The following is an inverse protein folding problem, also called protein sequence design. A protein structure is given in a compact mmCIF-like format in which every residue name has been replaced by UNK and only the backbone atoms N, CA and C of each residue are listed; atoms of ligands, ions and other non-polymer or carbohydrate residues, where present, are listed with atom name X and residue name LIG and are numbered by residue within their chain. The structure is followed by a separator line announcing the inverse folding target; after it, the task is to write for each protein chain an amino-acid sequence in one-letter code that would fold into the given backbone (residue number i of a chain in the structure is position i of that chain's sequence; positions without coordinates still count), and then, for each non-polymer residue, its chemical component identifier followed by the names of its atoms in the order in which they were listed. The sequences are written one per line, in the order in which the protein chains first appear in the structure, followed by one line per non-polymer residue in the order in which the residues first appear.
data_IF_555198885701
#
_entry.id   IF_555198885701
#
_cell.length_a   1.000
_cell.length_b   1.000
_cell.length_c   1.000
_cell.angle_alpha   90.00
_cell.angle_beta   90.00
_cell.angle_gamma   90.00
#
_symmetry.space_group_name_H-M   'P 1'
#
loop_
_entity.id
_entity.type
_entity.pdbx_description
1 polymer ?
#
# COMPACT_ATOMS: atom_id res chain seq x y z
N UNK A 1 -84.53 17.14 18.10
CA UNK A 1 -83.97 16.39 17.81
C UNK A 1 -82.30 17.92 17.70
N UNK A 2 -81.65 17.77 18.65
CA UNK A 2 -80.14 18.71 18.26
C UNK A 2 -79.35 17.66 17.72
N UNK A 3 -78.89 18.22 17.00
CA UNK A 3 -77.45 17.87 16.32
C UNK A 3 -76.22 18.33 16.87
N UNK A 4 -75.33 17.73 17.52
CA UNK A 4 -74.19 18.05 18.08
C UNK A 4 -73.03 18.74 17.03
N UNK A 5 -72.47 19.93 17.34
CA UNK A 5 -71.83 20.46 15.83
C UNK A 5 -70.33 19.59 16.11
N UNK A 6 -69.93 19.72 14.56
CA UNK A 6 -68.19 18.77 15.23
C UNK A 6 -66.95 19.55 15.79
N UNK A 7 -66.12 19.47 16.19
CA UNK A 7 -65.00 20.04 16.72
C UNK A 7 -64.62 20.68 16.18
N UNK A 8 -63.83 22.71 16.14
CA UNK A 8 -63.07 22.83 15.13
C UNK A 8 -61.80 22.40 15.42
N UNK A 9 -61.51 21.85 14.06
CA UNK A 9 -59.64 21.31 14.52
C UNK A 9 -59.10 22.72 13.89
N UNK A 10 -58.09 22.63 15.28
CA UNK A 10 -57.28 24.18 15.56
C UNK A 10 -56.15 23.53 14.79
N UNK A 11 -56.05 24.82 13.39
CA UNK A 11 -54.93 24.50 12.55
C UNK A 11 -53.98 24.72 12.86
N UNK A 12 -52.79 23.92 13.70
CA UNK A 12 -51.74 24.57 13.51
C UNK A 12 -50.67 25.23 12.75
N UNK A 13 -50.42 26.64 12.85
CA UNK A 13 -49.97 27.64 12.49
C UNK A 13 -48.52 26.92 11.71
N UNK A 14 -48.47 26.64 10.87
CA UNK A 14 -46.97 26.27 10.11
C UNK A 14 -45.91 27.80 10.32
N UNK A 15 -45.27 27.82 11.00
CA UNK A 15 -44.45 28.78 11.38
C UNK A 15 -43.61 28.57 10.00
N UNK A 16 -43.47 29.50 9.26
CA UNK A 16 -42.51 29.54 7.73
C UNK A 16 -41.37 30.35 8.21
N UNK A 17 -39.95 29.52 7.29
CA UNK A 17 -38.50 29.78 8.01
C UNK A 17 -38.71 31.26 6.86
N UNK A 18 -37.17 32.37 7.56
CA UNK A 18 -37.21 33.60 7.28
C UNK A 18 -36.05 33.24 6.12
N UNK A 19 -36.09 34.38 5.32
CA UNK A 19 -35.03 34.61 4.19
C UNK A 19 -33.76 34.16 4.88
N UNK A 20 -33.59 35.51 6.52
CA UNK A 20 -32.69 35.61 6.76
C UNK A 20 -32.20 34.08 7.14
N UNK A 21 -32.71 33.24 7.76
CA UNK A 21 -32.11 31.95 8.63
C UNK A 21 -31.72 31.47 7.90
N UNK A 22 -32.05 31.12 6.53
CA UNK A 22 -31.78 30.66 5.21
C UNK A 22 -30.58 31.22 5.01
N UNK A 23 -30.69 32.13 5.06
CA UNK A 23 -28.97 32.86 4.52
C UNK A 23 -28.02 32.53 5.51
N UNK A 24 -28.13 32.56 6.85
CA UNK A 24 -26.90 32.63 7.89
C UNK A 24 -26.42 31.07 7.70
N UNK A 25 -27.74 30.09 7.77
CA UNK A 25 -27.21 28.87 7.96
C UNK A 25 -26.27 28.22 6.49
N UNK A 26 -26.56 28.53 5.11
CA UNK A 26 -26.10 28.48 4.17
C UNK A 26 -24.62 29.33 4.12
N UNK A 27 -24.19 31.04 4.71
CA UNK A 27 -23.18 31.53 5.30
C UNK A 27 -22.29 30.03 6.09
N UNK A 28 -22.69 29.88 7.22
CA UNK A 28 -21.95 28.95 8.00
C UNK A 28 -21.48 27.59 7.19
N UNK A 29 -22.27 26.99 6.52
CA UNK A 29 -21.49 26.10 5.97
C UNK A 29 -20.61 26.15 4.97
N UNK A 30 -21.16 27.28 4.10
CA UNK A 30 -20.12 27.51 3.06
C UNK A 30 -18.53 28.00 3.99
N UNK A 31 -18.75 28.97 5.25
CA UNK A 31 -17.33 28.95 5.65
C UNK A 31 -16.91 27.65 5.97
N UNK A 32 -17.39 26.63 6.59
CA UNK A 32 -17.05 25.30 6.93
C UNK A 32 -16.43 24.65 6.08
N UNK A 33 -17.09 24.51 4.87
CA UNK A 33 -16.71 23.57 4.11
C UNK A 33 -15.98 24.69 2.91
N UNK A 34 -15.40 25.60 2.96
CA UNK A 34 -14.35 26.20 3.03
C UNK A 34 -13.15 25.80 3.18
N UNK A 35 -12.62 25.09 4.28
CA UNK A 35 -11.77 24.90 5.48
C UNK A 35 -11.52 23.14 5.14
N UNK A 36 -13.04 22.66 5.31
CA UNK A 36 -12.73 21.26 5.15
C UNK A 36 -12.29 20.68 3.93
N UNK A 37 -12.72 21.35 2.51
CA UNK A 37 -12.56 20.65 0.99
C UNK A 37 -10.93 20.31 0.96
N UNK A 38 -9.86 21.60 1.31
CA UNK A 38 -8.68 20.99 1.07
C UNK A 38 -7.88 20.10 1.56
N UNK A 39 -8.16 19.98 3.21
CA UNK A 39 -8.02 19.36 4.17
C UNK A 39 -8.31 17.75 4.27
N UNK A 40 -9.25 17.30 3.55
CA UNK A 40 -9.88 15.84 3.20
C UNK A 40 -8.55 15.26 2.13
N UNK A 41 -8.41 15.89 1.24
CA UNK A 41 -7.10 15.68 0.13
C UNK A 41 -6.30 14.75 0.69
N UNK A 42 -5.66 15.85 1.44
CA UNK A 42 -4.14 15.07 2.20
C UNK A 42 -4.42 14.01 3.79
N UNK A 43 -5.47 14.25 3.98
CA UNK A 43 -5.94 13.28 4.80
C UNK A 43 -6.04 11.86 4.19
N UNK A 44 -6.95 11.67 2.99
CA UNK A 44 -6.67 10.66 2.42
C UNK A 44 -5.67 9.81 1.98
N UNK A 45 -4.85 10.95 1.44
CA UNK A 45 -3.52 10.66 1.28
C UNK A 45 -2.60 9.86 1.85
N UNK A 46 -2.99 9.95 3.54
CA UNK A 46 -1.72 9.26 4.62
C UNK A 46 -2.78 8.18 4.65
N UNK A 47 -4.05 8.28 4.75
CA UNK A 47 -4.42 6.62 5.03
C UNK A 47 -3.98 6.00 4.19
N UNK A 48 -4.05 5.98 2.61
CA UNK A 48 -3.40 5.18 1.62
C UNK A 48 -2.23 5.09 1.57
N UNK A 49 -1.32 5.75 2.50
CA UNK A 49 -0.05 5.68 2.62
C UNK A 49 0.07 4.87 3.91
N UNK A 50 -0.28 4.78 5.07
CA UNK A 50 -0.47 3.92 6.00
C UNK A 50 -1.02 2.82 5.60
N UNK A 51 -2.15 2.31 4.91
CA UNK A 51 -2.61 1.04 4.36
C UNK A 51 -1.63 0.75 3.59
N UNK A 52 -1.14 1.31 3.22
CA UNK A 52 0.22 0.33 2.08
C UNK A 52 1.14 -0.03 3.10
N UNK A 53 1.78 0.95 3.74
CA UNK A 53 3.00 0.74 4.78
C UNK A 53 2.69 -0.67 5.15
N UNK A 54 0.96 -1.15 5.74
CA UNK A 54 0.69 -1.83 6.69
C UNK A 54 1.00 -3.37 5.42
N UNK A 55 0.16 -3.21 4.34
CA UNK A 55 0.15 -4.57 3.25
C UNK A 55 1.60 -4.83 3.12
N UNK A 56 2.79 -3.83 3.10
CA UNK A 56 3.98 -4.33 2.55
C UNK A 56 4.79 -5.15 3.68
N UNK A 57 4.87 -4.75 5.26
CA UNK A 57 5.01 -5.43 6.29
C UNK A 57 4.32 -6.59 6.43
N UNK A 58 3.06 -6.66 5.59
CA UNK A 58 2.44 -7.97 5.50
C UNK A 58 3.21 -9.19 4.95
N UNK A 59 3.52 -8.51 3.70
CA UNK A 59 4.08 -9.24 2.80
C UNK A 59 5.64 -9.44 3.07
N UNK A 60 6.19 -8.50 3.84
CA UNK A 60 7.56 -9.37 4.41
C UNK A 60 7.77 -10.22 5.08
N UNK A 61 6.81 -10.17 6.25
CA UNK A 61 6.30 -10.97 7.41
C UNK A 61 6.02 -12.50 6.51
N UNK A 62 5.04 -11.88 5.50
CA UNK A 62 4.89 -13.57 5.01
C UNK A 62 5.79 -14.20 4.50
N UNK A 63 6.75 -13.40 3.76
CA UNK A 63 8.00 -13.81 3.10
C UNK A 63 9.40 -14.51 4.47
N UNK A 64 9.28 -14.04 5.26
CA UNK A 64 10.14 -14.37 6.65
C UNK A 64 9.44 -15.63 6.65
N UNK A 65 7.98 -15.81 6.87
CA UNK A 65 7.88 -17.02 7.47
C UNK A 65 7.85 -18.40 6.51
N UNK A 66 7.83 -17.64 5.26
CA UNK A 66 8.08 -19.03 4.18
C UNK A 66 9.42 -19.13 4.05
N UNK A 67 10.33 -18.16 4.58
CA UNK A 67 11.96 -18.46 4.78
C UNK A 67 11.90 -19.38 5.92
N UNK A 68 11.19 -19.25 7.27
CA UNK A 68 11.41 -20.51 7.70
C UNK A 68 11.18 -21.37 7.98
N UNK A 69 10.30 -21.53 6.72
CA UNK A 69 9.58 -23.12 6.97
C UNK A 69 9.65 -23.86 5.91
N UNK A 70 10.90 -23.32 4.74
CA UNK A 70 11.35 -23.94 3.56
C UNK A 70 12.86 -23.31 3.46
N UNK A 71 13.56 -23.11 4.25
CA UNK A 71 14.92 -22.69 4.75
C UNK A 71 15.20 -21.83 3.04
N UNK A 72 14.30 -21.51 2.40
CA UNK A 72 14.87 -20.46 1.19
C UNK A 72 13.96 -19.06 0.74
N UNK A 73 14.27 -18.20 0.22
CA UNK A 73 13.11 -17.09 -0.11
C UNK A 73 12.21 -17.50 -1.12
N UNK A 74 11.13 -17.14 -1.58
CA UNK A 74 10.49 -17.31 -2.64
C UNK A 74 10.97 -16.28 -3.64
N UNK A 75 11.71 -16.65 -4.03
CA UNK A 75 12.29 -16.59 -5.52
C UNK A 75 12.20 -17.35 -6.41
N UNK A 76 11.62 -17.51 -7.52
CA UNK A 76 11.51 -17.98 -8.76
C UNK A 76 12.88 -18.25 -10.13
N UNK A 77 14.11 -18.17 -9.47
CA UNK A 77 15.35 -17.94 -9.69
C UNK A 77 16.02 -18.62 -9.15
N UNK A 78 17.76 -18.87 -9.16
CA UNK A 78 18.40 -19.24 -8.04
C UNK A 78 18.86 -17.89 -7.56
N UNK A 79 19.00 -18.25 -5.90
CA UNK A 79 19.37 -16.89 -5.87
C UNK A 79 20.85 -16.40 -5.49
N UNK A 80 21.26 -15.68 -5.64
CA UNK A 80 22.31 -14.42 -6.31
C UNK A 80 23.52 -14.59 -4.61
N UNK A 81 23.94 -15.42 -4.35
CA UNK A 81 25.02 -15.46 -3.21
C UNK A 81 25.87 -14.35 -2.73
N UNK A 82 25.67 -14.00 -3.67
CA UNK A 82 26.89 -12.28 -3.71
C UNK A 82 26.68 -11.08 -3.60
N UNK A 83 25.19 -10.82 -3.70
CA UNK A 83 24.23 -9.50 -3.99
C UNK A 83 22.75 -9.69 -3.18
N UNK A 84 22.19 -8.83 -3.25
CA UNK A 84 20.67 -8.63 -2.51
C UNK A 84 19.69 -9.61 -3.89
N UNK A 85 18.92 -9.98 -3.81
CA UNK A 85 18.14 -10.50 -4.59
C UNK A 85 17.14 -9.56 -5.11
N UNK A 86 16.69 -8.77 -5.75
CA UNK A 86 15.44 -8.04 -6.36
C UNK A 86 14.58 -8.84 -7.01
N UNK A 87 12.78 -8.85 -6.19
CA UNK A 87 12.19 -9.31 -6.58
C UNK A 87 10.97 -8.33 -7.07
N UNK A 88 10.55 -8.39 -8.20
CA UNK A 88 9.14 -7.29 -8.86
C UNK A 88 8.24 -8.51 -8.68
N UNK A 89 7.34 -7.89 -8.04
CA UNK A 89 6.00 -8.93 -7.68
C UNK A 89 4.97 -8.39 -9.42
N UNK A 90 5.36 -7.70 -10.49
CA UNK A 90 5.13 -7.73 -11.32
C UNK A 90 5.66 -8.76 -12.67
N UNK A 91 6.72 -9.18 -12.80
CA UNK A 91 7.45 -10.40 -13.20
C UNK A 91 6.93 -11.38 -12.99
N UNK A 92 6.26 -11.96 -11.46
CA UNK A 92 6.18 -13.17 -11.49
C UNK A 92 4.49 -13.58 -10.95
N UNK A 93 3.58 -12.76 -11.89
CA UNK A 93 2.38 -12.78 -11.95
C UNK A 93 2.11 -14.26 -12.51
N UNK A 94 0.97 -14.90 -12.08
CA UNK A 94 0.14 -15.01 -11.07
C UNK A 94 1.20 -15.43 -9.60
N UNK A 95 1.90 -16.55 -9.86
CA UNK A 95 2.69 -17.28 -9.13
C UNK A 95 2.91 -17.40 -8.18
N UNK A 96 3.18 -15.72 -7.61
CA UNK A 96 3.42 -15.09 -6.20
C UNK A 96 2.35 -15.36 -5.39
N UNK A 97 1.30 -14.95 -5.65
CA UNK A 97 0.07 -14.79 -5.19
C UNK A 97 -0.34 -16.46 -4.84
N UNK A 98 -0.11 -17.04 -5.69
CA UNK A 98 -0.79 -18.77 -5.58
C UNK A 98 0.04 -19.29 -4.71
N UNK A 99 1.75 -19.28 -4.60
CA UNK A 99 2.85 -19.47 -3.60
C UNK A 99 2.30 -19.18 -2.15
N UNK A 100 2.03 -18.31 -2.15
CA UNK A 100 1.97 -17.33 -0.70
C UNK A 100 0.78 -17.58 -0.34
N UNK A 101 -0.43 -17.85 -1.15
CA UNK A 101 -1.37 -18.75 -0.54
C UNK A 101 -2.35 -20.32 -0.02
N UNK A 102 -1.16 -20.93 -0.49
CA UNK A 102 -0.92 -22.07 -0.73
C UNK A 102 -1.85 -22.98 -1.33
N UNK A 103 -2.45 -22.19 -2.17
CA UNK A 103 -3.45 -22.49 -3.61
C UNK A 103 -3.13 -22.61 -4.91
N UNK A 104 -2.14 -23.37 -5.34
CA UNK A 104 -1.62 -23.51 -6.35
C UNK A 104 -2.65 -24.12 -7.59
N UNK A 105 -2.88 -23.25 -9.00
CA UNK A 105 -3.52 -23.93 -9.24
C UNK A 105 -2.68 -24.90 -10.49
N UNK A 106 -1.62 -24.50 -10.56
CA UNK A 106 -0.83 -25.28 -11.44
C UNK A 106 0.00 -26.70 -10.77
N UNK A 107 0.29 -27.55 -11.66
CA UNK A 107 0.73 -28.74 -11.07
C UNK A 107 2.33 -28.70 -10.30
N UNK A 108 2.89 -27.93 -11.44
CA UNK A 108 4.76 -28.14 -11.14
C UNK A 108 5.00 -27.17 -10.02
N UNK A 109 4.13 -27.17 -8.60
CA UNK A 109 4.35 -26.40 -7.83
C UNK A 109 5.90 -26.88 -7.15
N UNK A 110 6.68 -26.36 -7.53
CA UNK A 110 7.75 -26.42 -6.78
C UNK A 110 8.47 -25.69 -5.64
N UNK A 111 8.04 -24.81 -5.24
CA UNK A 111 7.69 -23.92 -4.26
C UNK A 111 7.50 -24.16 -2.96
N UNK A 112 6.01 -24.24 -2.68
CA UNK A 112 5.10 -24.70 -1.63
C UNK A 112 4.36 -25.44 -1.85
N UNK A 113 5.41 -26.82 -1.53
CA UNK A 113 4.58 -28.29 -2.08
C UNK A 113 3.61 -29.13 -0.75
N UNK A 114 3.87 -28.24 0.58
CA UNK A 114 2.88 -28.42 1.61
C UNK A 114 2.08 -27.76 1.69
N UNK A 115 1.34 -26.72 0.60
CA UNK A 115 0.92 -26.06 0.32
C UNK A 115 0.29 -24.98 1.96
N UNK A 116 0.94 -24.54 2.60
CA UNK A 116 0.91 -23.61 3.57
C UNK A 116 0.83 -22.50 3.54
N UNK A 117 -0.91 -21.58 3.75
CA UNK A 117 -0.80 -20.25 3.52
C UNK A 117 -0.34 -19.32 4.48
N UNK A 118 0.93 -18.63 3.79
CA UNK A 118 2.01 -17.57 4.23
C UNK A 118 1.03 -15.84 4.32
N UNK A 119 0.16 -15.90 3.41
CA UNK A 119 -0.05 -14.77 3.26
C UNK A 119 -1.83 -14.99 2.67
N UNK A 120 -2.58 -14.04 3.49
CA UNK A 120 -4.34 -13.80 2.56
C UNK A 120 -4.07 -12.87 2.33
N UNK A 121 -4.94 -12.83 0.85
CA UNK A 121 -5.27 -11.42 0.03
C UNK A 121 -6.79 -11.22 -0.19
N UNK A 122 -6.96 -9.78 0.16
CA UNK A 122 -8.40 -9.81 -0.02
C UNK A 122 -8.68 -9.26 -1.65
N UNK A 123 -9.91 -9.25 -2.44
CA UNK A 123 -9.85 -9.14 -3.83
C UNK A 123 -9.73 -8.03 -4.11
N UNK A 124 -9.83 -6.87 -2.85
CA UNK A 124 -9.72 -5.13 -3.09
C UNK A 124 -8.13 -4.92 -2.72
N UNK A 125 -7.29 -5.96 -2.45
CA UNK A 125 -5.57 -6.02 -2.16
C UNK A 125 -5.08 -6.33 -3.57
N UNK A 126 -5.78 -6.68 -4.85
CA UNK A 126 -5.38 -7.69 -5.80
C UNK A 126 -5.53 -7.14 -7.08
N UNK A 127 -4.38 -7.06 -8.16
CA UNK A 127 -4.92 -6.71 -10.01
C UNK A 127 -6.71 -7.07 -9.76
N UNK A 128 -7.27 -6.46 -10.75
CA UNK A 128 -8.57 -6.94 -11.20
C UNK A 128 -8.59 -8.35 -12.30
N UNK A 129 -7.32 -8.21 -12.54
CA UNK A 129 -6.96 -9.09 -14.20
C UNK A 129 -6.80 -10.19 -13.16
N UNK A 130 -7.77 -11.05 -13.12
CA UNK A 130 -7.67 -12.68 -12.20
C UNK A 130 -6.61 -13.58 -13.44
N UNK A 131 -5.92 -13.60 -14.25
CA UNK A 131 -5.33 -14.24 -15.30
C UNK A 131 -3.52 -13.75 -14.52
N UNK A 132 -3.65 -12.40 -14.34
CA UNK A 132 -2.54 -11.43 -13.66
C UNK A 132 -2.36 -10.98 -12.17
N UNK A 133 -2.99 -11.53 -11.54
CA UNK A 133 -3.16 -11.37 -9.88
C UNK A 133 -2.57 -11.49 -9.12
N UNK A 134 -2.28 -10.09 -8.70
CA UNK A 134 -0.54 -9.59 -8.19
C UNK A 134 -0.94 -8.62 -7.36
N UNK A 135 -0.59 -8.63 -5.90
CA UNK A 135 -1.01 -7.58 -4.89
C UNK A 135 -0.50 -6.29 -5.13
N UNK A 136 -1.63 -5.29 -4.84
CA UNK A 136 -1.21 -3.80 -5.22
C UNK A 136 -2.17 -2.80 -4.23
N UNK A 137 -0.86 -1.96 -4.09
CA UNK A 137 -1.29 -1.05 -2.90
C UNK A 137 -2.63 0.09 -2.80
N UNK A 138 -2.66 0.18 -1.82
CA UNK A 138 -3.35 1.11 -1.68
C UNK A 138 -4.32 2.40 -2.64
N UNK A 139 -3.08 2.81 -3.21
CA UNK A 139 -3.28 3.52 -4.45
C UNK A 139 -3.83 3.15 -5.65
N UNK A 140 -3.34 1.60 -6.03
CA UNK A 140 -3.61 0.83 -7.10
C UNK A 140 -2.67 0.53 -7.85
N UNK A 141 -1.17 0.45 -7.31
CA UNK A 141 -0.25 0.10 -8.01
C UNK A 141 0.19 -1.29 -7.54
N UNK A 142 0.70 -1.97 -8.86
CA UNK A 142 1.32 -3.45 -8.66
C UNK A 142 2.53 -3.99 -9.18
N UNK A 143 3.34 -2.01 -9.39
CA UNK A 143 4.65 -2.51 -9.41
C UNK A 143 5.32 -2.44 -8.12
N UNK A 144 5.28 -3.18 -7.33
CA UNK A 144 5.75 -3.71 -5.98
C UNK A 144 7.08 -4.30 -6.18
N UNK A 145 8.04 -4.39 -5.11
CA UNK A 145 9.73 -4.41 -5.17
C UNK A 145 9.36 -5.07 -4.12
N UNK A 146 9.96 -6.49 -3.84
CA UNK A 146 10.32 -7.00 -2.46
C UNK A 146 12.20 -7.46 -2.55
N UNK A 147 12.97 -6.96 -1.29
CA UNK A 147 14.16 -7.30 -2.06
C UNK A 147 14.93 -7.78 -0.49
N UNK A 148 15.06 -9.43 -0.99
CA UNK A 148 15.73 -9.95 -0.62
C UNK A 148 17.42 -10.00 0.42
N UNK A 149 18.06 -10.49 1.59
CA UNK A 149 19.18 -10.45 1.72
C UNK A 149 19.48 -11.69 1.18
N UNK A 150 20.61 -12.18 0.32
CA UNK A 150 20.86 -13.37 -0.27
C UNK A 150 22.32 -13.12 -0.60
N UNK A 151 23.14 -12.18 0.21
CA UNK A 151 24.28 -12.00 0.06
C UNK A 151 25.12 -12.75 1.35
N UNK A 152 25.60 -13.62 1.40
CA UNK A 152 26.26 -14.73 2.43
C UNK A 152 27.07 -13.52 3.06
N UNK A 153 27.97 -12.90 2.38
CA UNK A 153 29.27 -11.63 2.62
C UNK A 153 28.50 -10.73 3.73
N UNK A 154 27.45 -9.85 3.87
CA UNK A 154 26.72 -9.40 4.27
C UNK A 154 25.15 -9.75 5.43
N UNK A 155 25.22 -10.86 6.11
CA UNK A 155 24.10 -11.30 6.57
C UNK A 155 23.36 -10.40 7.51
N UNK A 156 22.13 -10.60 7.29
CA UNK A 156 21.20 -9.56 7.83
C UNK A 156 21.09 -7.94 7.44
N UNK A 157 21.84 -7.38 6.58
CA UNK A 157 22.06 -6.29 5.50
C UNK A 157 21.52 -6.37 4.23
N UNK A 158 20.89 -5.72 3.75
CA UNK A 158 20.59 -5.06 2.18
C UNK A 158 21.50 -4.18 2.05
N UNK A 159 21.81 -4.01 0.92
CA UNK A 159 22.73 -2.99 0.32
C UNK A 159 21.56 -2.09 -0.05
N UNK A 160 22.18 -0.22 0.74
CA UNK A 160 21.42 0.46 0.20
C UNK A 160 21.24 0.59 -1.60
N UNK A 161 22.58 0.58 -2.32
CA UNK A 161 22.89 0.84 -3.91
C UNK A 161 21.84 -0.30 -3.87
N UNK A 162 21.07 -1.36 -3.80
CA UNK A 162 20.04 -2.32 -4.53
C UNK A 162 19.10 -1.70 -4.04
N UNK A 163 18.71 -0.84 -3.37
CA UNK A 163 17.30 -0.17 -3.66
C UNK A 163 17.20 1.25 -3.63
N UNK A 164 18.52 1.76 -4.31
CA UNK A 164 18.34 2.72 -4.68
C UNK A 164 18.63 2.73 -6.27
N UNK A 165 18.87 1.87 -6.45
CA UNK A 165 18.67 1.90 -8.34
C UNK A 165 17.58 1.49 -8.55
N UNK A 166 16.46 0.93 -7.79
CA UNK A 166 15.58 0.69 -8.56
C UNK A 166 14.61 1.63 -9.33
N UNK A 167 14.27 1.22 -9.68
CA UNK A 167 12.91 2.57 -10.76
C UNK A 167 11.61 1.68 -11.10
N UNK A 168 10.61 2.32 -10.57
CA UNK A 168 9.27 2.13 -10.33
C UNK A 168 8.58 2.79 -12.44
N UNK A 169 7.66 1.81 -12.87
CA UNK A 169 6.88 2.28 -13.82
C UNK A 169 5.82 3.33 -13.76
N UNK A 170 5.47 4.21 -14.12
CA UNK A 170 4.40 5.32 -13.84
C UNK A 170 3.37 4.57 -14.39
N UNK A 171 1.96 4.64 -13.51
CA UNK A 171 0.65 3.83 -14.44
C UNK A 171 -0.27 4.42 -15.11
N UNK A 172 0.74 5.63 -16.11
CA UNK A 172 -0.24 6.39 -16.88
C UNK A 172 1.13 6.24 -17.84
N UNK A 173 2.29 4.96 -18.24
CA UNK A 173 2.48 5.29 -19.39
C UNK A 173 3.58 6.70 -20.19
N UNK A 174 4.45 7.03 -18.61
CA UNK A 174 5.24 7.59 -18.78
C UNK A 174 6.53 7.25 -18.77
N UNK A 175 7.67 7.88 -18.77
CA UNK A 175 9.05 7.36 -18.89
C UNK A 175 9.02 6.72 -17.32
N UNK A 176 9.67 5.74 -17.36
CA UNK A 176 10.63 5.22 -16.17
C UNK A 176 11.01 6.28 -15.21
N UNK A 177 10.72 6.88 -14.46
CA UNK A 177 11.59 7.84 -13.38
C UNK A 177 12.12 6.99 -12.30
N UNK A 178 13.33 6.84 -12.16
CA UNK A 178 14.15 6.31 -10.92
C UNK A 178 13.13 7.03 -9.62
N UNK A 179 12.46 6.80 -9.03
CA UNK A 179 11.83 7.07 -7.82
C UNK A 179 11.92 6.22 -6.83
N UNK A 180 13.64 6.06 -6.63
CA UNK A 180 13.83 5.26 -5.54
C UNK A 180 13.90 6.32 -4.22
N UNK A 181 13.99 4.94 -3.16
CA UNK A 181 13.92 5.72 -1.75
C UNK A 181 15.59 6.47 -1.78
N UNK A 182 15.71 8.11 -1.16
CA UNK A 182 17.22 8.31 -1.18
C UNK A 182 17.68 7.66 -0.01
N UNK A 183 18.11 6.38 0.50
CA UNK A 183 18.58 5.52 1.22
C UNK A 183 20.59 6.12 1.81
N UNK A 184 20.89 6.52 2.42
CA UNK A 184 22.59 6.59 2.67
C UNK A 184 23.18 5.06 1.99
N UNK A 185 23.83 5.52 1.16
CA UNK A 185 24.67 4.77 0.88
C UNK A 185 25.64 3.68 1.86
N UNK A 186 26.24 4.64 2.72
CA UNK A 186 26.85 4.38 3.89
C UNK A 186 26.24 3.32 4.91
N UNK A 187 25.01 4.09 5.51
CA UNK A 187 23.91 3.19 5.90
C UNK A 187 23.22 2.19 5.92
N UNK A 188 23.66 0.17 6.16
CA UNK A 188 23.07 -0.24 5.31
C UNK A 188 21.27 -0.35 5.82
N UNK A 189 20.82 -1.03 5.72
CA UNK A 189 19.40 -1.79 6.14
C UNK A 189 19.46 -3.01 6.73
N UNK A 190 19.25 -2.93 8.36
CA UNK A 190 19.39 -4.15 9.11
C UNK A 190 18.05 -5.00 8.98
N UNK A 191 17.94 -5.64 8.02
CA UNK A 191 16.94 -6.70 7.53
C UNK A 191 17.32 -7.86 6.62
N UNK A 192 16.67 -8.81 6.81
CA UNK A 192 16.33 -9.59 5.66
C UNK A 192 15.44 -9.39 4.44
N UNK A 193 15.08 -9.15 4.84
CA UNK A 193 13.48 -8.61 3.44
C UNK A 193 12.73 -7.17 3.94
N UNK A 194 12.71 -6.64 2.45
CA UNK A 194 11.97 -5.11 2.96
C UNK A 194 10.91 -5.38 1.54
N UNK A 195 10.58 -4.50 1.53
CA UNK A 195 9.29 -4.38 0.45
C UNK A 195 9.28 -2.71 -0.14
N UNK A 196 8.93 -2.54 -0.87
CA UNK A 196 9.18 -1.44 -1.70
C UNK A 196 7.55 -0.88 -2.34
N UNK A 197 6.70 0.32 -1.90
CA UNK A 197 5.83 0.51 -3.15
C UNK A 197 6.06 2.08 -3.86
N UNK A 198 5.90 2.10 -5.17
CA UNK A 198 5.81 3.74 -5.54
C UNK A 198 4.63 4.38 -4.80
N UNK A 199 4.03 4.42 -3.97
CA UNK A 199 3.01 5.17 -3.15
C UNK A 199 2.07 6.04 -4.16
N UNK A 200 2.07 7.46 -4.11
CA UNK A 200 1.11 7.98 -5.23
C UNK A 200 1.62 8.45 -6.42
N UNK A 201 3.05 8.03 -6.73
CA UNK A 201 4.43 7.87 -8.03
C UNK A 201 4.39 9.49 -8.35
N UNK A 202 4.29 10.81 -7.92
CA UNK A 202 4.54 11.83 -7.93
C UNK A 202 5.88 12.65 -7.69
N UNK A 203 6.81 11.35 -6.85
CA UNK A 203 7.85 11.91 -6.39
C UNK A 203 8.82 10.91 -5.61
N UNK A 204 10.36 10.95 -5.14
CA UNK A 204 11.03 10.09 -4.51
C UNK A 204 10.21 9.80 -3.14
N UNK A 205 9.72 11.20 -2.68
CA UNK A 205 9.30 11.10 -1.41
C UNK A 205 7.74 10.79 -1.47
N UNK A 206 7.39 10.09 -2.40
CA UNK A 206 6.12 9.37 -2.25
C UNK A 206 6.44 7.77 -2.06
N UNK A 207 7.01 7.22 -2.67
CA UNK A 207 7.99 5.51 -2.60
C UNK A 207 7.78 5.27 -1.02
N UNK A 208 6.53 4.58 -0.61
CA UNK A 208 6.34 3.95 0.39
C UNK A 208 7.34 2.64 0.72
N UNK A 209 8.17 2.23 1.84
CA UNK A 209 9.31 1.60 2.45
C UNK A 209 8.50 1.33 3.86
N UNK A 210 9.40 -0.24 4.11
CA UNK A 210 8.85 -1.12 5.35
C UNK A 210 10.56 -0.72 6.25
N UNK A 211 11.13 -0.15 5.77
CA UNK A 211 12.42 0.21 6.75
C UNK A 211 12.45 1.73 6.54
N UNK A 212 13.08 1.98 7.66
CA UNK A 212 13.29 3.64 8.11
C UNK A 212 14.32 4.31 7.34
N UNK A 213 14.09 5.10 6.40
CA UNK A 213 15.02 5.89 5.39
C UNK A 213 15.76 6.60 5.94
N UNK A 214 17.25 6.57 6.32
CA UNK A 214 18.10 7.45 6.52
C UNK A 214 18.75 8.25 5.06
N UNK A 215 18.28 9.52 4.91
CA UNK A 215 18.85 10.46 3.83
C UNK A 215 20.14 10.45 4.01
N UNK A 216 21.00 10.42 3.21
CA UNK A 216 22.13 10.64 2.63
C UNK A 216 22.42 12.75 3.35
N UNK A 217 22.96 12.69 4.35
CA UNK A 217 23.83 13.69 5.29
C UNK A 217 22.72 14.32 6.43
N UNK A 218 22.15 12.96 6.79
CA UNK A 218 21.62 13.61 8.19
C UNK A 218 22.31 12.28 9.32
N UNK A 219 23.33 12.96 9.46
CA UNK A 219 24.26 12.70 11.22
C UNK A 219 23.34 12.15 12.07
N UNK A 220 23.13 11.02 12.23
CA UNK A 220 22.37 10.31 13.23
C UNK A 220 22.72 11.55 14.65
N UNK A 221 22.25 12.12 15.29
CA UNK A 221 21.52 13.41 16.12
C UNK A 221 22.40 12.47 17.48
N UNK A 222 23.41 13.52 18.20
CA UNK A 222 24.08 12.46 19.29
C UNK A 222 22.84 12.54 20.37
#
# INVERSE_FOLDING_TARGET
MKYPLPPFTRRSRRTGFTLVELLTVIAIIAILAGILVPTVGTAIKKVKESKTRVQLNNLVESCIQYKQSYHYWPTFGPPQLNQDTVFRLTEHRPDFVQIMTGNPSTPDIKYNKQKIAFATFNDADLSPDPANSSPIDAFGNDDLYLVFNTNLAKPHQIDPGTVNDLSFNPIEGGQPTSMAPQQDPQVPITQDCVALSPGAGLSNYDVIVTWDVVAAGTVAGQ
#
